data_IF_000943578614
#
_entry.id   IF_000943578614
#
_cell.length_a   1.000
_cell.length_b   1.000
_cell.length_c   1.000
_cell.angle_alpha   90.00
_cell.angle_beta   90.00
_cell.angle_gamma   90.00
#
_symmetry.space_group_name_H-M   'P 1'
#
loop_
_entity.id
_entity.type
_entity.pdbx_description
1 polymer ?
#
# COMPACT_ATOMS: atom_id res chain seq x y z
N UNK A 1 74.06 31.19 39.79
CA UNK A 1 73.30 31.20 38.25
C UNK A 1 72.03 29.61 38.52
N UNK A 2 70.68 30.28 39.06
CA UNK A 2 69.99 30.53 38.02
C UNK A 2 69.59 29.79 37.44
N UNK A 3 68.37 29.01 37.30
CA UNK A 3 66.77 29.38 37.23
C UNK A 3 66.45 27.98 37.50
N UNK A 4 64.99 27.99 38.41
CA UNK A 4 63.82 28.00 38.82
C UNK A 4 63.16 27.04 37.33
N UNK A 5 62.64 26.14 37.35
CA UNK A 5 61.50 25.51 36.35
C UNK A 5 60.78 23.96 36.87
N UNK A 6 59.77 23.64 36.91
CA UNK A 6 58.93 24.88 37.10
C UNK A 6 57.46 23.41 37.52
N UNK A 7 56.64 23.24 38.19
CA UNK A 7 55.65 22.45 38.46
C UNK A 7 55.24 21.33 38.69
N UNK A 8 55.42 20.43 39.77
CA UNK A 8 54.07 19.47 39.70
C UNK A 8 52.99 19.76 40.05
N UNK A 9 52.50 18.50 39.75
CA UNK A 9 50.48 18.32 40.06
C UNK A 9 49.79 19.52 39.53
N UNK A 10 49.48 19.09 37.92
CA UNK A 10 47.81 19.98 37.59
C UNK A 10 47.07 18.14 37.64
N UNK A 11 46.67 17.64 38.29
CA UNK A 11 45.51 16.32 38.55
C UNK A 11 44.20 17.45 38.01
N UNK A 12 43.70 17.52 37.09
CA UNK A 12 42.67 18.24 36.11
C UNK A 12 42.72 17.66 34.74
N UNK A 13 41.40 16.65 34.68
CA UNK A 13 40.37 17.28 33.77
C UNK A 13 40.67 16.97 32.35
N UNK A 14 41.23 15.96 31.86
CA UNK A 14 40.48 15.34 30.60
C UNK A 14 40.57 13.64 30.09
N UNK A 15 39.46 13.43 30.89
CA UNK A 15 38.87 12.08 30.20
C UNK A 15 37.54 12.75 29.34
N UNK A 16 38.61 13.03 28.37
CA UNK A 16 36.69 13.32 27.27
C UNK A 16 36.02 11.83 27.63
N UNK A 17 35.52 11.60 28.54
CA UNK A 17 34.40 11.11 28.17
C UNK A 17 33.35 12.12 27.19
N UNK A 18 33.67 11.86 26.07
CA UNK A 18 32.58 12.32 24.92
C UNK A 18 31.59 12.19 25.32
N UNK A 19 30.62 12.47 25.75
CA UNK A 19 29.17 12.48 26.04
C UNK A 19 28.96 13.21 24.27
N UNK A 20 29.02 12.18 23.53
CA UNK A 20 28.27 12.17 22.57
C UNK A 20 26.92 12.20 23.34
N UNK A 21 26.22 13.89 23.74
CA UNK A 21 24.63 13.63 23.74
C UNK A 21 24.26 13.13 22.19
N UNK A 22 23.89 11.91 21.90
CA UNK A 22 23.23 11.35 21.12
C UNK A 22 21.80 12.44 21.51
N UNK A 23 21.64 13.09 20.50
CA UNK A 23 20.45 13.32 20.65
C UNK A 23 18.65 12.73 20.81
N UNK A 24 19.05 12.31 21.97
CA UNK A 24 17.73 11.76 22.58
C UNK A 24 16.59 11.71 21.87
N UNK A 25 16.29 11.45 20.51
CA UNK A 25 14.88 10.99 19.48
C UNK A 25 14.64 9.78 20.67
N UNK A 26 14.79 9.80 22.24
CA UNK A 26 13.44 9.42 22.90
C UNK A 26 12.30 9.83 22.80
N UNK A 27 11.67 9.49 21.41
CA UNK A 27 10.34 9.46 21.65
C UNK A 27 9.21 9.51 22.71
N UNK A 28 8.45 9.92 23.63
CA UNK A 28 8.37 9.91 24.71
C UNK A 28 6.93 8.33 24.12
N UNK A 29 6.71 7.37 24.78
CA UNK A 29 6.35 6.55 24.49
C UNK A 29 4.96 6.63 24.63
N UNK A 30 3.96 6.47 23.83
CA UNK A 30 2.74 7.32 23.68
C UNK A 30 1.46 5.69 24.33
N UNK A 31 0.58 6.17 24.87
CA UNK A 31 -0.26 4.79 25.06
C UNK A 31 -0.86 4.27 24.06
N UNK A 32 -0.73 4.44 22.81
CA UNK A 32 -0.82 3.76 21.19
C UNK A 32 0.03 2.98 20.41
N UNK A 33 1.97 3.14 21.60
CA UNK A 33 2.33 2.23 20.83
C UNK A 33 2.27 1.16 20.86
N UNK A 34 2.66 0.46 20.04
CA UNK A 34 2.60 -1.09 19.68
C UNK A 34 3.54 -1.78 19.67
N UNK A 35 3.54 -2.74 20.96
CA UNK A 35 4.88 -3.80 21.16
C UNK A 35 4.49 -4.93 21.24
N UNK A 36 4.85 -5.70 20.47
CA UNK A 36 4.01 -6.63 20.26
C UNK A 36 5.45 -7.93 19.75
N UNK A 37 5.65 -9.12 20.09
CA UNK A 37 5.90 -10.25 19.45
C UNK A 37 5.31 -11.33 18.95
N UNK A 38 5.70 -12.02 17.91
CA UNK A 38 4.47 -13.60 16.95
C UNK A 38 4.87 -14.56 17.96
N UNK A 39 3.46 -14.72 18.71
CA UNK A 39 3.44 -15.96 19.11
C UNK A 39 2.58 -17.26 18.66
N UNK A 40 1.88 -18.04 18.96
CA UNK A 40 1.18 -19.17 18.67
C UNK A 40 -0.23 -18.74 18.80
N UNK A 41 -0.56 -17.48 19.49
CA UNK A 41 -1.87 -16.88 19.20
C UNK A 41 -2.05 -15.92 18.40
N UNK A 42 -1.27 -15.49 17.32
CA UNK A 42 -1.21 -14.68 16.47
C UNK A 42 -1.15 -15.05 15.29
N UNK A 43 -2.28 -14.69 14.60
CA UNK A 43 -2.86 -15.55 13.08
C UNK A 43 -2.70 -14.49 12.30
N UNK A 44 -2.07 -15.25 10.76
CA UNK A 44 -2.07 -14.30 9.78
C UNK A 44 -3.14 -13.85 9.60
N UNK A 45 -3.16 -12.20 9.04
CA UNK A 45 -4.31 -11.75 8.37
C UNK A 45 -4.21 -11.91 7.19
N UNK A 46 -5.56 -12.50 6.24
CA UNK A 46 -5.04 -12.90 4.72
C UNK A 46 -4.37 -11.57 3.71
N UNK A 47 -3.97 -12.10 2.62
CA UNK A 47 -3.36 -11.06 1.96
C UNK A 47 -2.76 -9.62 2.71
N UNK A 48 -1.80 -9.99 3.67
CA UNK A 48 -0.77 -9.65 4.27
C UNK A 48 0.16 -10.16 4.80
N UNK A 49 1.44 -9.58 5.14
CA UNK A 49 2.55 -10.05 6.11
C UNK A 49 2.10 -9.80 7.59
N UNK A 50 1.17 -9.64 8.23
CA UNK A 50 0.51 -8.94 9.41
C UNK A 50 0.05 -10.40 10.33
N UNK A 51 0.50 -10.07 11.23
CA UNK A 51 -0.04 -11.12 12.46
C UNK A 51 -0.81 -10.64 13.55
N UNK A 52 -1.97 -10.84 13.69
CA UNK A 52 -2.63 -10.28 14.91
C UNK A 52 -2.95 -11.63 16.13
N UNK A 53 -3.31 -11.32 17.03
CA UNK A 53 -4.38 -12.07 18.08
C UNK A 53 -5.83 -11.30 17.57
N UNK A 54 -6.27 -12.24 17.44
CA UNK A 54 -7.77 -11.64 16.07
C UNK A 54 -8.89 -12.97 17.43
N UNK A 55 -9.84 -12.35 17.91
CA UNK A 55 -11.16 -13.09 18.94
C UNK A 55 -11.62 -13.83 18.16
N UNK A 56 -12.14 -14.69 18.67
CA UNK A 56 -12.94 -15.96 17.50
C UNK A 56 -14.49 -15.67 17.25
N UNK A 57 -14.59 -14.19 17.95
CA UNK A 57 -16.31 -13.50 17.43
C UNK A 57 -16.03 -13.13 16.09
N UNK A 58 -14.94 -12.46 15.70
CA UNK A 58 -14.30 -11.82 14.01
C UNK A 58 -14.68 -13.04 13.27
N UNK A 59 -15.05 -12.55 12.25
CA UNK A 59 -14.98 -13.92 11.11
C UNK A 59 -15.00 -12.71 9.67
N UNK A 60 -13.61 -13.73 9.57
CA UNK A 60 -13.57 -13.14 7.92
C UNK A 60 -14.16 -13.25 6.86
N UNK A 61 -14.52 -12.07 6.05
CA UNK A 61 -15.44 -12.26 5.15
C UNK A 61 -14.44 -11.82 3.87
N UNK A 62 -14.26 -13.01 2.73
CA UNK A 62 -13.27 -13.02 1.80
C UNK A 62 -13.85 -12.51 0.97
N UNK A 63 -14.73 -11.88 0.38
CA UNK A 63 -15.56 -10.56 -0.42
C UNK A 63 -15.09 -9.62 -0.49
N UNK A 64 -14.62 -9.15 0.71
CA UNK A 64 -14.71 -7.68 1.00
C UNK A 64 -13.14 -7.80 1.89
N UNK A 65 -12.08 -8.66 2.11
CA UNK A 65 -11.36 -8.23 2.70
C UNK A 65 -10.82 -7.72 4.19
N UNK A 66 -11.77 -8.49 5.10
CA UNK A 66 -11.87 -7.60 5.85
C UNK A 66 -12.97 -9.01 7.07
N UNK A 67 -12.48 -8.54 8.70
CA UNK A 67 -13.13 -8.99 9.76
C UNK A 67 -14.24 -8.39 10.19
N UNK A 68 -15.27 -9.01 10.52
CA UNK A 68 -16.35 -8.54 10.68
C UNK A 68 -16.80 -9.13 12.60
N UNK A 69 -17.83 -8.50 13.06
CA UNK A 69 -17.89 -9.11 14.32
C UNK A 69 -18.86 -8.67 14.95
N UNK A 70 -20.18 -9.11 13.34
CA UNK A 70 -22.03 -8.57 13.89
C UNK A 70 -22.03 -6.85 13.61
N UNK A 71 -23.22 -6.44 13.09
CA UNK A 71 -23.88 -5.16 13.45
C UNK A 71 -22.56 -4.48 12.19
N UNK A 72 -22.36 -3.35 12.75
CA UNK A 72 -21.49 -2.39 12.03
C UNK A 72 -20.15 -2.62 12.27
N UNK A 73 -19.55 -3.42 12.94
CA UNK A 73 -18.43 -3.65 13.33
C UNK A 73 -16.99 -4.31 12.64
N UNK A 74 -16.12 -3.80 12.20
CA UNK A 74 -15.48 -4.38 11.58
C UNK A 74 -13.62 -3.77 11.49
N UNK A 75 -12.72 -4.74 10.90
CA UNK A 75 -11.46 -4.18 10.69
C UNK A 75 -11.38 -4.34 9.66
N UNK A 76 -9.67 -3.88 9.03
CA UNK A 76 -9.52 -4.74 7.66
C UNK A 76 -8.19 -3.87 7.89
N UNK A 77 -7.21 -4.90 6.79
CA UNK A 77 -5.41 -4.59 6.88
C UNK A 77 -5.10 -4.44 5.48
N UNK A 78 -4.51 -3.01 5.36
CA UNK A 78 -3.87 -2.84 3.96
C UNK A 78 -2.95 -2.98 3.69
N UNK A 79 -1.98 -3.85 2.88
CA UNK A 79 -0.04 -3.55 2.73
C UNK A 79 0.09 -2.99 1.49
N UNK A 80 1.09 -2.10 1.25
CA UNK A 80 1.52 -1.86 0.19
C UNK A 80 3.07 -1.62 0.16
N UNK A 81 3.79 -1.43 -1.22
CA UNK A 81 4.93 -1.20 -1.30
C UNK A 81 5.75 0.57 -1.07
N UNK A 82 5.96 0.58 -0.40
CA UNK A 82 6.69 2.04 -0.02
C UNK A 82 6.70 3.20 -1.95
N UNK A 83 5.85 4.46 -1.46
CA UNK A 83 5.55 5.08 -2.54
C UNK A 83 6.78 5.84 -2.38
N UNK A 84 7.86 5.49 -3.23
CA UNK A 84 9.15 6.46 -3.70
C UNK A 84 10.20 6.12 -2.16
N UNK A 85 11.67 5.89 -2.76
CA UNK A 85 12.91 5.91 -1.93
C UNK A 85 12.83 6.99 -0.53
N UNK A 86 11.99 8.28 -0.41
CA UNK A 86 11.93 9.11 0.44
C UNK A 86 10.89 8.61 1.35
N UNK A 87 11.64 7.96 2.51
CA UNK A 87 11.00 8.16 3.67
C UNK A 87 9.78 9.10 4.14
N UNK A 88 8.29 8.46 4.31
CA UNK A 88 7.48 9.40 4.73
C UNK A 88 8.08 9.61 5.98
N UNK A 89 8.78 11.25 5.81
CA UNK A 89 9.00 11.88 7.05
C UNK A 89 7.83 12.81 8.14
N UNK A 90 8.43 11.84 9.45
CA UNK A 90 7.60 11.71 9.87
C UNK A 90 6.67 13.11 10.42
N UNK A 91 7.11 14.05 9.93
CA UNK A 91 6.01 15.37 10.27
C UNK A 91 5.32 15.68 8.89
N UNK A 92 5.30 14.99 8.04
CA UNK A 92 4.48 14.47 6.43
C UNK A 92 3.46 13.81 6.56
N UNK A 93 3.47 12.76 7.57
CA UNK A 93 2.79 11.38 7.82
C UNK A 93 1.57 12.39 7.92
N UNK A 94 0.80 12.98 8.70
CA UNK A 94 -0.30 13.68 9.06
C UNK A 94 -0.55 14.14 7.64
N UNK A 95 -0.31 14.99 7.19
CA UNK A 95 -0.53 15.60 5.66
C UNK A 95 -1.05 14.72 4.50
N UNK A 96 0.08 13.47 4.44
CA UNK A 96 -0.48 12.41 3.68
C UNK A 96 -1.40 11.66 4.32
N UNK A 97 -1.57 11.21 5.47
CA UNK A 97 -3.23 10.75 5.99
C UNK A 97 -4.20 11.46 5.88
N UNK A 98 -4.33 12.81 6.15
CA UNK A 98 -5.64 13.94 5.68
C UNK A 98 -5.87 13.65 4.44
N UNK A 99 -4.91 13.71 3.73
CA UNK A 99 -4.74 13.87 1.89
C UNK A 99 -5.38 12.08 1.28
N UNK A 100 -4.92 11.23 1.98
CA UNK A 100 -5.58 9.99 1.62
C UNK A 100 -6.79 9.75 1.76
N UNK A 101 -7.27 10.46 3.63
CA UNK A 101 -8.73 10.11 4.12
C UNK A 101 -9.78 11.15 3.38
N UNK A 102 -9.49 12.11 2.99
CA UNK A 102 -10.10 13.81 2.37
C UNK A 102 -10.91 13.29 1.40
N UNK A 103 -11.12 11.94 0.74
CA UNK A 103 -12.32 11.15 0.29
C UNK A 103 -13.09 10.28 0.36
N UNK A 104 -12.41 9.63 1.38
CA UNK A 104 -13.47 8.54 2.23
C UNK A 104 -13.68 8.30 3.01
N UNK A 105 -13.04 9.07 4.06
CA UNK A 105 -13.48 9.09 5.60
C UNK A 105 -13.33 10.94 5.63
N UNK A 106 -14.66 11.44 6.73
CA UNK A 106 -14.53 12.45 7.18
C UNK A 106 -13.65 13.07 7.98
N UNK A 107 -13.80 13.76 8.72
CA UNK A 107 -12.80 14.61 9.90
C UNK A 107 -11.85 13.71 10.33
N UNK A 108 -10.72 13.52 10.48
CA UNK A 108 -10.11 12.88 11.58
C UNK A 108 -9.86 13.85 13.08
N UNK A 109 -10.29 13.42 13.64
CA UNK A 109 -10.40 13.82 14.65
C UNK A 109 -9.56 14.03 15.87
N UNK A 110 -8.69 12.67 16.15
CA UNK A 110 -7.14 12.78 17.07
C UNK A 110 -6.49 12.05 16.11
N UNK A 111 -5.29 12.56 16.05
CA UNK A 111 -3.83 12.00 15.35
C UNK A 111 -2.99 11.91 16.40
N UNK A 112 -1.89 11.21 16.35
CA UNK A 112 -0.56 11.15 17.25
C UNK A 112 0.14 10.27 16.56
N UNK A 113 1.70 10.20 16.70
CA UNK A 113 3.05 9.95 16.44
C UNK A 113 3.21 8.67 17.03
N UNK A 114 3.29 7.04 16.54
CA UNK A 114 3.63 6.14 17.42
C UNK A 114 4.32 5.40 16.93
N UNK A 115 4.93 4.59 17.65
CA UNK A 115 5.85 3.30 17.20
C UNK A 115 4.27 1.88 16.71
N UNK A 116 5.34 1.14 15.96
CA UNK A 116 4.94 -0.20 15.53
C UNK A 116 5.66 -0.72 15.90
N UNK A 117 6.23 -1.71 16.49
CA UNK A 117 7.37 -2.43 16.91
C UNK A 117 8.35 -1.34 16.77
N UNK A 118 9.02 -1.84 15.81
CA UNK A 118 10.24 -0.88 15.29
C UNK A 118 9.96 0.14 14.06
N UNK A 119 8.78 -0.06 13.61
CA UNK A 119 8.29 0.87 12.32
C UNK A 119 8.05 1.99 13.12
N UNK A 120 8.25 3.48 12.65
CA UNK A 120 7.68 4.55 12.51
C UNK A 120 5.84 4.78 12.23
N UNK A 121 4.98 5.16 12.75
CA UNK A 121 3.66 4.98 12.34
C UNK A 121 3.35 6.20 12.82
N UNK A 122 1.66 6.36 12.68
CA UNK A 122 1.01 7.24 13.15
C UNK A 122 -0.84 6.80 13.71
N UNK A 123 -1.21 6.68 14.85
CA UNK A 123 -2.45 6.67 14.65
C UNK A 123 -3.45 7.89 14.87
N UNK A 124 -4.64 7.05 14.21
CA UNK A 124 -6.04 7.90 13.71
C UNK A 124 -7.28 7.78 14.37
N UNK A 125 -7.90 8.81 14.98
CA UNK A 125 -9.61 8.60 15.08
C UNK A 125 -10.30 9.58 13.97
N UNK A 126 -11.53 8.73 13.63
CA UNK A 126 -11.92 9.96 12.97
C UNK A 126 -12.54 8.76 11.36
N UNK A 127 -12.88 9.61 10.54
CA UNK A 127 -13.09 9.05 9.56
C UNK A 127 -14.71 9.14 8.52
N UNK A 128 -14.93 7.31 9.33
CA UNK A 128 -15.99 7.16 8.91
C UNK A 128 -17.10 7.40 9.95
N UNK A 129 -17.80 8.59 9.57
CA UNK A 129 -19.09 9.32 10.38
C UNK A 129 -20.48 8.92 9.65
N UNK A 130 -20.15 8.42 8.65
CA UNK A 130 -21.89 7.96 7.76
C UNK A 130 -22.38 6.65 8.67
N UNK A 131 -23.33 6.91 8.59
CA UNK A 131 -24.45 5.68 9.38
C UNK A 131 -24.06 5.95 10.96
N UNK A 132 -24.05 6.96 11.49
CA UNK A 132 -23.74 6.37 13.12
C UNK A 132 -22.31 5.32 13.30
N UNK A 133 -21.54 5.82 12.40
CA UNK A 133 -19.92 4.80 12.72
C UNK A 133 -19.02 5.76 13.62
N UNK A 134 -18.29 5.60 13.96
CA UNK A 134 -16.51 5.60 14.06
C UNK A 134 -15.69 4.86 13.66
N UNK A 135 -14.57 5.23 13.25
CA UNK A 135 -13.13 4.83 13.30
C UNK A 135 -12.13 5.03 13.84
N UNK A 136 -11.27 4.01 13.97
CA UNK A 136 -9.64 4.02 14.18
C UNK A 136 -8.62 3.49 13.69
N UNK A 137 -7.36 3.76 13.22
CA UNK A 137 -6.53 3.28 12.73
C UNK A 137 -4.80 3.77 13.08
N UNK A 138 -4.24 2.45 12.41
CA UNK A 138 -2.79 2.94 12.49
C UNK A 138 -2.61 2.58 11.08
N UNK A 139 -1.24 3.60 10.87
CA UNK A 139 -0.66 3.62 9.87
C UNK A 139 0.86 3.26 9.86
N UNK A 140 1.66 2.58 9.72
CA UNK A 140 2.91 1.94 10.16
C UNK A 140 3.76 1.70 8.89
N UNK A 141 5.01 1.78 8.82
CA UNK A 141 5.59 1.05 7.28
C UNK A 141 7.55 1.57 7.68
N UNK A 142 8.23 2.02 6.90
CA UNK A 142 9.64 2.67 6.02
C UNK A 142 9.64 2.83 4.91
N UNK A 143 10.66 2.60 4.03
CA UNK A 143 10.82 3.17 2.79
C UNK A 143 10.66 2.02 1.72
N UNK A 144 10.27 0.64 2.57
CA UNK A 144 10.26 -0.65 2.02
C UNK A 144 8.91 -0.77 1.60
N UNK A 145 8.34 -0.87 2.66
CA UNK A 145 6.74 -1.09 2.81
C UNK A 145 5.75 0.45 3.72
N UNK A 146 4.36 0.25 3.53
CA UNK A 146 3.37 0.68 4.47
C UNK A 146 2.53 -0.21 4.50
N UNK A 147 1.93 -0.17 5.76
CA UNK A 147 0.51 -1.04 6.57
C UNK A 147 -0.39 -0.33 7.06
N UNK A 148 -1.51 -0.26 6.87
CA UNK A 148 -2.66 0.13 6.99
C UNK A 148 -3.73 -1.11 8.10
N UNK A 149 -3.80 -0.43 9.53
CA UNK A 149 -4.53 -1.18 10.05
C UNK A 149 -6.36 0.23 10.45
N UNK A 150 -7.64 -0.42 9.79
CA UNK A 150 -8.75 0.21 9.75
C UNK A 150 -9.97 0.04 10.62
N UNK A 151 -10.68 0.51 11.56
CA UNK A 151 -11.44 -0.19 12.60
C UNK A 151 -12.53 0.41 12.71
N UNK A 152 -14.15 0.34 12.30
CA UNK A 152 -15.04 0.62 12.21
C UNK A 152 -16.25 0.13 12.65
N UNK A 153 -16.78 0.84 13.83
CA UNK A 153 -17.49 0.46 15.04
C UNK A 153 -18.79 1.45 15.33
N UNK A 154 -19.79 1.20 15.56
CA UNK A 154 -20.81 2.33 16.43
C UNK A 154 -20.27 3.65 16.85
N UNK A 155 -20.21 5.06 17.08
CA UNK A 155 -19.82 5.75 17.51
C UNK A 155 -20.27 5.98 18.83
N UNK A 156 -21.45 5.50 19.24
CA UNK A 156 -22.06 5.32 20.52
C UNK A 156 -21.29 3.81 21.53
N UNK A 157 -20.84 2.88 21.24
CA UNK A 157 -20.31 1.86 21.47
C UNK A 157 -18.49 1.72 21.62
N UNK A 158 -18.18 2.17 23.27
CA UNK A 158 -17.08 2.24 23.50
C UNK A 158 -16.48 0.92 23.59
N UNK A 159 -17.25 -0.02 24.10
CA UNK A 159 -16.26 -1.15 24.48
C UNK A 159 -16.20 -1.75 22.68
N UNK A 160 -16.51 -1.48 21.69
CA UNK A 160 -16.27 -2.24 20.44
C UNK A 160 -15.59 -1.15 19.71
N UNK A 161 -15.00 -0.25 20.38
CA UNK A 161 -13.87 0.46 20.07
C UNK A 161 -12.14 -0.01 20.91
N UNK A 162 -12.70 -0.61 21.97
CA UNK A 162 -11.65 -1.55 22.90
C UNK A 162 -11.22 -2.10 22.59
N UNK A 163 -12.11 -3.24 21.73
CA UNK A 163 -12.03 -4.65 21.57
C UNK A 163 -11.24 -4.28 20.11
N UNK A 164 -11.35 -3.47 19.18
CA UNK A 164 -10.22 -2.90 18.01
C UNK A 164 -9.06 -2.81 18.33
N UNK A 165 -8.89 -1.46 19.51
CA UNK A 165 -7.70 -1.17 20.06
C UNK A 165 -7.13 -2.69 20.75
N UNK A 166 -7.89 -3.49 21.34
CA UNK A 166 -6.88 -4.93 22.07
C UNK A 166 -6.46 -5.61 20.41
N UNK A 167 -7.03 -5.70 19.53
CA UNK A 167 -6.24 -6.32 18.84
C UNK A 167 -5.44 -5.45 17.86
N UNK A 168 -5.47 -3.71 17.62
CA UNK A 168 -4.75 -2.97 17.01
C UNK A 168 -2.50 -3.42 17.99
N UNK A 169 -3.17 -3.63 19.64
CA UNK A 169 -2.13 -3.62 20.33
C UNK A 169 -0.66 -4.76 20.27
N UNK A 170 -1.87 -6.03 19.46
CA UNK A 170 -0.92 -7.31 19.27
C UNK A 170 -0.89 -7.20 17.62
N UNK A 171 -0.24 -6.15 16.95
CA UNK A 171 -0.16 -6.36 15.60
C UNK A 171 1.06 -6.58 15.59
N UNK A 172 1.76 -7.28 14.41
CA UNK A 172 3.03 -7.88 14.53
C UNK A 172 3.13 -7.77 12.70
N UNK A 173 4.70 -7.69 12.16
CA UNK A 173 4.86 -7.20 10.70
C UNK A 173 6.04 -8.83 10.59
N UNK A 174 5.89 -9.44 10.15
CA UNK A 174 6.93 -10.29 9.72
C UNK A 174 7.44 -10.10 7.96
N UNK A 175 8.89 -9.24 8.35
CA UNK A 175 9.23 -9.11 6.97
C UNK A 175 9.46 -10.06 6.33
N UNK A 176 10.43 -11.75 6.70
CA UNK A 176 10.56 -12.31 5.77
C UNK A 176 9.29 -13.55 5.16
N UNK A 177 7.80 -12.90 5.90
CA UNK A 177 7.05 -13.74 5.33
C UNK A 177 6.22 -13.32 3.44
N UNK A 178 6.41 -14.40 3.14
CA UNK A 178 6.08 -14.33 1.68
C UNK A 178 4.85 -14.58 1.15
N UNK A 179 4.08 -13.45 0.31
CA UNK A 179 2.67 -13.15 0.49
C UNK A 179 2.77 -14.71 -1.16
N UNK A 180 1.63 -15.40 -0.57
CA UNK A 180 1.12 -15.54 -1.90
C UNK A 180 0.19 -15.35 -2.89
N UNK A 181 0.34 -14.73 -4.29
CA UNK A 181 -0.22 -14.08 -4.38
C UNK A 181 -1.81 -14.48 -5.49
N UNK A 182 -1.63 -15.89 -5.04
CA UNK A 182 -2.96 -16.42 -5.78
C UNK A 182 -3.89 -16.15 -4.38
N UNK A 183 -3.84 -15.34 -3.44
CA UNK A 183 -4.86 -15.62 -1.92
C UNK A 183 -5.34 -13.63 -2.38
N UNK A 184 -4.88 -13.25 -3.59
CA UNK A 184 -5.26 -11.41 -4.02
C UNK A 184 -6.19 -12.12 -5.74
N UNK A 185 -5.99 -13.62 -6.27
CA UNK A 185 -6.53 -13.35 -7.45
C UNK A 185 -8.02 -13.82 -7.12
N UNK A 186 -9.08 -13.32 -7.75
CA UNK A 186 -10.49 -13.80 -7.81
C UNK A 186 -10.00 -13.68 -9.86
N UNK A 187 -9.22 -13.99 -10.48
CA UNK A 187 -9.00 -14.40 -11.61
C UNK A 187 -7.84 -15.23 -11.91
N UNK A 188 -7.40 -15.96 -13.12
CA UNK A 188 -6.35 -16.29 -13.28
C UNK A 188 -5.71 -15.74 -14.86
N UNK A 189 -4.06 -15.79 -14.79
CA UNK A 189 -4.11 -15.56 -16.21
C UNK A 189 -3.04 -16.31 -17.19
N UNK A 190 -2.61 -16.99 -18.03
CA UNK A 190 -1.68 -17.36 -18.59
C UNK A 190 -0.14 -16.59 -18.15
N UNK A 191 0.62 -16.42 -17.25
CA UNK A 191 1.55 -16.55 -16.94
C UNK A 191 2.69 -16.27 -18.45
N UNK A 192 2.99 -17.75 -18.94
CA UNK A 192 3.40 -18.00 -20.14
C UNK A 192 3.60 -16.89 -21.06
N UNK A 193 2.52 -16.30 -21.57
CA UNK A 193 2.19 -15.41 -22.77
C UNK A 193 3.31 -13.91 -22.08
N UNK A 194 2.97 -13.81 -21.02
CA UNK A 194 3.94 -12.74 -21.13
C UNK A 194 5.37 -13.03 -20.77
N UNK A 195 5.63 -13.84 -19.91
CA UNK A 195 7.17 -14.12 -19.42
C UNK A 195 7.36 -13.30 -18.18
N UNK A 196 6.50 -12.32 -18.09
CA UNK A 196 6.86 -11.84 -16.47
C UNK A 196 6.21 -12.43 -15.56
N UNK A 197 7.43 -12.25 -14.53
CA UNK A 197 7.18 -12.79 -12.84
C UNK A 197 6.41 -12.09 -11.85
N UNK A 198 6.02 -12.35 -11.14
CA UNK A 198 5.37 -11.99 -9.91
C UNK A 198 6.73 -11.20 -9.31
N UNK A 199 6.09 -9.59 -8.89
CA UNK A 199 7.60 -8.95 -8.31
C UNK A 199 6.81 -9.06 -6.52
N UNK A 200 5.47 -8.33 -6.54
CA UNK A 200 5.17 -8.09 -5.15
C UNK A 200 3.79 -7.59 -4.93
N UNK A 201 3.49 -7.40 -4.13
CA UNK A 201 1.79 -7.25 -3.68
C UNK A 201 2.13 -5.75 -3.26
N UNK A 202 0.91 -4.42 -3.93
CA UNK A 202 0.76 -3.16 -3.61
C UNK A 202 -0.56 -2.80 -2.83
N UNK A 203 -0.75 -2.89 -2.25
CA UNK A 203 -2.47 -3.27 -1.41
C UNK A 203 -3.15 -4.05 -2.08
N UNK A 204 -4.57 -3.94 -2.97
CA UNK A 204 -4.85 -5.04 -4.00
C UNK A 204 -4.43 -5.02 -5.13
N UNK A 205 -2.79 -4.31 -5.29
CA UNK A 205 -2.30 -5.02 -6.73
C UNK A 205 -1.51 -6.25 -6.97
N UNK A 206 -1.67 -7.34 -7.55
CA UNK A 206 -0.57 -7.81 -8.15
C UNK A 206 0.27 -7.08 -9.24
N UNK A 207 1.83 -7.03 -8.75
CA UNK A 207 2.80 -6.02 -9.91
C UNK A 207 3.47 -7.55 -10.48
N UNK A 208 4.22 -7.32 -11.39
CA UNK A 208 5.04 -8.58 -12.42
C UNK A 208 5.66 -7.43 -13.17
N UNK A 209 7.15 -8.10 -13.27
CA UNK A 209 7.76 -7.16 -14.04
C UNK A 209 9.15 -8.63 -14.19
N UNK A 210 9.66 -8.62 -16.09
CA UNK A 210 10.39 -9.55 -16.74
C UNK A 210 11.20 -9.95 -16.00
N UNK A 211 12.20 -9.56 -14.73
CA UNK A 211 12.48 -10.47 -13.78
C UNK A 211 11.87 -11.08 -12.94
N UNK A 212 10.87 -10.36 -11.72
CA UNK A 212 9.99 -10.80 -10.78
C UNK A 212 10.92 -10.24 -9.62
N UNK A 213 12.00 -9.44 -9.87
CA UNK A 213 12.84 -8.99 -8.51
C UNK A 213 11.76 -7.72 -8.15
N UNK A 214 11.97 -6.97 -7.11
CA UNK A 214 11.94 -5.92 -6.21
C UNK A 214 12.96 -5.05 -6.51
N UNK A 215 12.57 -4.31 -7.46
CA UNK A 215 13.11 -2.78 -8.37
C UNK A 215 12.20 -1.83 -8.51
N UNK A 216 12.37 -0.37 -8.19
CA UNK A 216 11.58 0.41 -9.00
C UNK A 216 10.95 0.19 -10.47
N UNK A 217 9.62 0.13 -10.31
CA UNK A 217 9.03 0.26 -11.86
C UNK A 217 9.58 1.15 -13.07
N UNK A 218 9.77 1.95 -12.72
CA UNK A 218 10.73 3.14 -13.50
C UNK A 218 12.49 2.40 -14.04
N UNK A 219 12.81 1.58 -13.16
CA UNK A 219 14.15 0.93 -13.88
C UNK A 219 14.13 -0.70 -14.49
N UNK A 220 12.54 -0.59 -15.13
CA UNK A 220 12.54 -1.90 -15.71
C UNK A 220 11.66 -1.48 -16.93
N UNK A 221 11.89 -2.04 -18.09
CA UNK A 221 11.35 -1.38 -19.65
C UNK A 221 9.83 -1.54 -19.22
N UNK A 222 9.05 -2.75 -18.55
CA UNK A 222 7.75 -2.75 -19.04
C UNK A 222 7.19 -3.14 -17.42
N UNK A 223 5.94 -3.58 -16.97
CA UNK A 223 5.80 -3.97 -15.57
C UNK A 223 4.38 -4.61 -15.97
N UNK A 224 3.52 -5.24 -15.80
CA UNK A 224 1.97 -5.80 -15.47
C UNK A 224 1.61 -5.52 -13.86
N UNK A 225 0.50 -5.13 -13.54
CA UNK A 225 -0.14 -5.17 -12.49
C UNK A 225 -1.66 -5.13 -12.92
N UNK A 226 -2.37 -5.83 -11.80
CA UNK A 226 -4.10 -6.83 -11.75
C UNK A 226 -4.60 -6.01 -10.34
N UNK A 227 -5.58 -5.80 -10.90
CA UNK A 227 -6.70 -5.34 -9.36
C UNK A 227 -8.16 -5.85 -9.39
N UNK A 228 -8.40 -6.92 -8.74
CA UNK A 228 -9.94 -7.17 -8.79
C UNK A 228 -10.77 -5.55 -7.84
N UNK A 229 -12.11 -5.41 -8.64
CA UNK A 229 -12.87 -4.70 -7.90
C UNK A 229 -14.18 -5.31 -8.04
N UNK A 230 -14.60 -4.20 -7.60
CA UNK A 230 -16.63 -4.69 -7.67
C UNK A 230 -17.21 -5.31 -9.08
N UNK A 231 -18.60 -5.88 -9.07
CA UNK A 231 -18.92 -6.07 -9.97
C UNK A 231 -19.27 -4.42 -10.68
N UNK A 232 -19.37 -4.21 -12.22
CA UNK A 232 -19.83 -3.13 -12.81
C UNK A 232 -20.79 -3.54 -13.63
N UNK A 233 -21.53 -2.70 -13.80
CA UNK A 233 -22.47 -2.05 -15.22
C UNK A 233 -21.37 -1.65 -15.84
N UNK A 234 -21.54 -2.25 -17.29
CA UNK A 234 -21.14 -1.12 -18.33
C UNK A 234 -20.83 0.79 -17.74
N UNK A 235 -21.57 1.00 -17.83
CA UNK A 235 -21.77 2.37 -17.17
C UNK A 235 -21.03 2.66 -15.92
N UNK A 236 -20.97 1.83 -14.71
CA UNK A 236 -20.61 2.05 -13.73
C UNK A 236 -18.84 1.60 -13.98
N UNK A 237 -18.35 0.98 -14.80
CA UNK A 237 -17.32 0.37 -15.41
C UNK A 237 -16.50 1.49 -15.77
N UNK A 238 -17.27 2.38 -16.60
CA UNK A 238 -16.83 3.72 -17.27
C UNK A 238 -16.66 4.98 -16.30
N UNK A 239 -17.44 4.85 -15.25
CA UNK A 239 -17.50 5.91 -14.37
C UNK A 239 -16.12 5.63 -13.52
N UNK A 240 -15.87 4.12 -13.15
CA UNK A 240 -14.57 3.76 -12.43
C UNK A 240 -13.21 4.48 -12.85
N UNK A 241 -13.71 3.63 -14.14
CA UNK A 241 -12.39 3.93 -15.30
C UNK A 241 -11.47 5.38 -15.26
N UNK A 242 -13.15 6.30 -15.51
CA UNK A 242 -12.79 8.21 -15.49
C UNK A 242 -12.17 8.42 -14.13
N UNK A 243 -12.76 7.50 -12.76
CA UNK A 243 -12.64 8.24 -11.74
C UNK A 243 -10.85 7.90 -11.49
N UNK A 244 -10.06 6.72 -12.34
CA UNK A 244 -8.87 6.36 -12.00
C UNK A 244 -8.17 7.14 -12.84
N UNK A 245 -8.58 7.62 -13.87
CA UNK A 245 -7.74 8.75 -14.85
C UNK A 245 -7.26 9.86 -14.22
N UNK A 246 -8.47 10.40 -13.89
CA UNK A 246 -8.63 11.79 -12.76
C UNK A 246 -7.47 11.24 -11.89
N UNK A 247 -7.87 10.73 -10.82
CA UNK A 247 -6.71 10.16 -9.71
C UNK A 247 -5.16 10.03 -10.50
N UNK A 248 -5.17 9.51 -11.32
CA UNK A 248 -3.70 9.68 -11.76
C UNK A 248 -3.42 10.79 -12.49
N UNK A 249 -4.36 11.73 -13.06
CA UNK A 249 -3.85 13.48 -13.18
C UNK A 249 -3.96 14.16 -12.44
N UNK A 250 -4.55 14.39 -10.74
CA UNK A 250 -4.44 14.72 -9.95
C UNK A 250 -2.81 14.22 -9.25
N UNK A 251 -2.39 12.84 -9.51
CA UNK A 251 -0.77 13.37 -8.80
C UNK A 251 0.25 13.16 -10.02
N UNK A 252 -0.34 14.21 -10.97
CA UNK A 252 0.45 14.72 -11.95
C UNK A 252 1.15 14.13 -13.28
N UNK A 253 -0.20 12.73 -13.45
CA UNK A 253 0.12 12.16 -14.47
C UNK A 253 -0.38 12.84 -15.58
N UNK A 254 -0.18 13.14 -16.94
CA UNK A 254 -0.56 13.71 -17.99
C UNK A 254 -0.59 12.66 -19.29
N UNK A 255 -1.88 13.00 -20.01
CA UNK A 255 -2.05 11.51 -21.11
C UNK A 255 -1.99 12.16 -22.62
N UNK A 256 -1.52 11.61 -23.58
CA UNK A 256 -1.93 12.21 -24.76
C UNK A 256 -3.59 11.87 -25.06
N UNK A 257 -3.98 10.93 -24.67
CA UNK A 257 -5.28 10.67 -24.84
C UNK A 257 -6.02 10.20 -23.66
N UNK A 258 -7.48 10.14 -22.88
CA UNK A 258 -7.90 10.04 -22.42
C UNK A 258 -9.44 8.89 -23.16
N UNK A 259 -9.44 8.80 -24.24
CA UNK A 259 -10.24 8.20 -24.96
C UNK A 259 -10.21 6.53 -24.64
N UNK A 260 -10.76 5.66 -24.44
CA UNK A 260 -11.22 4.71 -24.41
C UNK A 260 -12.13 4.09 -24.78
N UNK A 261 -12.66 3.04 -25.70
CA UNK A 261 -12.79 1.71 -26.21
C UNK A 261 -13.51 1.10 -25.66
N UNK A 262 -14.85 0.55 -26.55
CA UNK A 262 -15.14 -0.76 -25.75
C UNK A 262 -14.61 -1.99 -26.56
N UNK A 263 -14.56 -3.10 -25.93
CA UNK A 263 -13.99 -4.23 -26.81
C UNK A 263 -14.68 -5.15 -26.03
N UNK A 264 -14.23 -6.71 -26.90
CA UNK A 264 -14.87 -7.85 -26.18
C UNK A 264 -13.04 -8.92 -25.92
N UNK A 265 -13.47 -9.59 -24.77
CA UNK A 265 -12.29 -10.33 -24.46
C UNK A 265 -13.05 -11.48 -24.30
N UNK A 266 -13.48 -12.27 -25.41
CA UNK A 266 -14.27 -13.32 -25.50
C UNK A 266 -15.69 -13.19 -25.31
N UNK A 267 -16.49 -13.73 -24.97
CA UNK A 267 -17.87 -13.05 -24.17
C UNK A 267 -18.19 -11.71 -23.64
N UNK A 268 -16.98 -10.71 -22.74
CA UNK A 268 -16.81 -10.18 -21.64
C UNK A 268 -16.75 -8.57 -22.51
N UNK A 269 -17.63 -7.82 -21.86
CA UNK A 269 -17.13 -6.78 -22.39
C UNK A 269 -15.92 -6.20 -21.57
N UNK A 270 -15.31 -5.36 -21.91
CA UNK A 270 -14.07 -4.79 -21.46
C UNK A 270 -13.94 -3.36 -22.33
N UNK A 271 -13.68 -2.62 -21.25
CA UNK A 271 -12.86 -1.05 -21.43
C UNK A 271 -11.25 -1.32 -21.51
N UNK A 272 -10.93 -0.44 -22.86
CA UNK A 272 -9.38 -0.54 -23.44
C UNK A 272 -8.93 0.78 -23.32
N UNK A 273 -7.79 1.86 -22.86
CA UNK A 273 -7.94 2.71 -22.62
C UNK A 273 -6.01 2.43 -23.28
N UNK A 274 -5.51 3.02 -24.55
CA UNK A 274 -3.70 3.33 -24.29
C UNK A 274 -3.74 4.69 -24.77
N UNK A 275 -2.85 5.06 -24.05
CA UNK A 275 -2.26 6.20 -24.46
C UNK A 275 -0.78 6.36 -23.65
N UNK A 276 -0.11 7.07 -24.57
CA UNK A 276 1.32 7.49 -24.00
C UNK A 276 0.60 8.74 -22.74
N UNK A 277 1.63 9.02 -21.75
CA UNK A 277 2.00 9.29 -20.97
C UNK A 277 2.67 9.76 -20.15
N UNK A 278 3.05 10.71 -19.50
CA UNK A 278 4.09 11.45 -18.81
C UNK A 278 3.93 11.57 -17.45
N UNK A 279 4.84 11.06 -16.49
CA UNK A 279 4.60 11.68 -15.02
C UNK A 279 6.50 11.67 -14.56
N UNK A 280 6.07 13.55 -14.12
CA UNK A 280 7.49 13.95 -13.79
C UNK A 280 8.65 14.07 -15.04
N UNK A 281 9.53 13.15 -15.18
CA UNK A 281 10.57 13.33 -16.11
C UNK A 281 10.28 11.97 -16.77
N UNK A 282 9.57 10.60 -16.71
CA UNK A 282 9.33 9.66 -17.66
C UNK A 282 8.20 9.83 -18.55
N UNK A 283 8.84 9.36 -19.44
CA UNK A 283 7.57 9.06 -20.81
C UNK A 283 7.18 7.40 -20.62
N UNK A 284 6.11 6.90 -21.05
CA UNK A 284 6.03 5.64 -20.50
C UNK A 284 4.64 5.40 -21.51
N UNK A 285 4.49 3.87 -21.96
CA UNK A 285 3.39 4.06 -22.80
C UNK A 285 2.43 2.98 -21.93
N UNK A 286 1.03 3.71 -21.50
CA UNK A 286 -0.13 3.18 -20.66
C UNK A 286 -0.89 1.91 -21.61
N UNK A 287 -1.10 0.87 -21.13
CA UNK A 287 -2.18 -0.26 -21.68
C UNK A 287 -2.95 -0.61 -20.42
N UNK A 288 -4.49 0.02 -20.18
CA UNK A 288 -5.22 0.32 -19.21
C UNK A 288 -6.55 -0.59 -19.73
N UNK A 289 -6.89 -1.86 -19.49
CA UNK A 289 -7.84 -2.49 -19.56
C UNK A 289 -8.86 -2.90 -18.46
N UNK A 290 -10.26 -2.57 -18.38
CA UNK A 290 -11.15 -2.83 -17.22
C UNK A 290 -12.17 -4.01 -18.02
N UNK A 291 -11.97 -5.22 -17.23
CA UNK A 291 -12.63 -6.45 -17.23
C UNK A 291 -13.76 -6.40 -16.98
N UNK A 292 -15.26 -6.23 -17.44
CA UNK A 292 -16.59 -6.57 -16.50
C UNK A 292 -17.04 -8.23 -16.44
N UNK A 293 -16.54 -8.85 -15.10
CA UNK A 293 -16.45 -10.17 -15.06
C UNK A 293 -18.30 -10.19 -14.78
N UNK A 294 -18.78 -11.34 -14.35
CA UNK A 294 -19.78 -12.08 -13.62
C UNK A 294 -19.91 -11.74 -12.16
N UNK A 295 -18.78 -11.78 -11.85
CA UNK A 295 -18.63 -12.10 -9.91
C UNK A 295 -17.20 -10.99 -9.71
N UNK A 296 -16.34 -10.23 -9.85
CA UNK A 296 -15.96 -9.22 -9.93
C UNK A 296 -15.86 -8.59 -11.12
N UNK A 297 -14.61 -7.63 -11.20
CA UNK A 297 -14.18 -6.59 -12.19
C UNK A 297 -12.51 -6.88 -12.32
N UNK A 298 -11.97 -7.22 -13.26
CA UNK A 298 -10.48 -6.97 -13.05
C UNK A 298 -9.93 -5.84 -14.13
N UNK A 299 -8.72 -5.15 -12.99
CA UNK A 299 -8.48 -3.90 -13.79
C UNK A 299 -6.84 -4.43 -14.09
N UNK A 300 -6.27 -4.24 -15.28
CA UNK A 300 -4.97 -4.47 -15.64
C UNK A 300 -4.31 -3.21 -16.13
N UNK A 301 -3.20 -2.72 -15.20
CA UNK A 301 -2.39 -1.61 -16.06
C UNK A 301 -1.11 -2.56 -16.65
N UNK A 302 -0.85 -2.42 -18.24
CA UNK A 302 0.32 -3.37 -18.60
C UNK A 302 0.91 -1.26 -18.90
N UNK A 303 2.42 -1.36 -18.38
CA UNK A 303 2.88 0.18 -18.42
C UNK A 303 4.13 -0.25 -19.07
N UNK A 304 4.67 0.33 -20.19
CA UNK A 304 5.79 0.37 -20.84
C UNK A 304 6.74 1.20 -21.06
N UNK A 305 8.39 1.43 -20.07
CA UNK A 305 8.51 2.42 -19.85
C UNK A 305 9.62 2.84 -21.68
N UNK A 306 9.27 4.37 -21.76
CA UNK A 306 9.19 4.42 -22.91
C UNK A 306 11.32 4.92 -23.24
N UNK A 307 11.61 5.01 -22.15
CA UNK A 307 12.90 6.14 -21.85
C UNK A 307 13.70 4.67 -21.44
N UNK A 308 13.51 3.09 -21.55
CA UNK A 308 14.05 2.06 -20.76
C UNK A 308 13.92 1.45 -22.65
N UNK A 309 13.31 1.65 -23.86
CA UNK A 309 13.56 0.51 -24.49
C UNK A 309 14.52 1.13 -25.71
N UNK A 310 15.28 -0.24 -25.92
CA UNK A 310 16.54 -0.24 -26.78
C UNK A 310 16.09 -0.12 -28.31
N UNK A 311 14.77 -0.12 -28.18
CA UNK A 311 14.63 -0.02 -29.74
C UNK A 311 12.94 0.03 -30.12
N UNK A 312 12.44 1.23 -31.06
CA UNK A 312 10.99 1.47 -31.11
C UNK A 312 9.95 0.05 -31.54
N UNK A 313 10.70 -1.11 -31.77
CA UNK A 313 10.08 -2.10 -32.46
C UNK A 313 9.53 -2.46 -30.68
N UNK A 314 10.06 -2.81 -29.72
CA UNK A 314 10.34 -3.02 -28.08
C UNK A 314 8.60 -3.13 -28.03
N UNK A 315 8.41 -1.45 -28.44
CA UNK A 315 6.85 -1.01 -28.12
C UNK A 315 5.87 -1.87 -28.38
N UNK A 316 5.99 -2.42 -29.70
CA UNK A 316 4.93 -2.85 -30.30
C UNK A 316 5.23 -4.65 -29.63
N UNK A 317 6.28 -5.24 -29.94
CA UNK A 317 6.42 -6.52 -29.07
C UNK A 317 5.48 -6.00 -27.41
N UNK A 318 5.82 -5.04 -26.60
CA UNK A 318 5.16 -5.09 -25.54
C UNK A 318 3.37 -4.97 -25.66
N UNK A 319 3.30 -4.21 -26.87
CA UNK A 319 1.55 -3.90 -26.95
C UNK A 319 1.33 -5.50 -27.14
N UNK A 320 2.05 -6.38 -28.17
CA UNK A 320 1.35 -7.47 -28.41
C UNK A 320 1.11 -8.16 -27.13
N UNK A 321 2.07 -8.49 -26.25
CA UNK A 321 2.19 -9.21 -25.08
C UNK A 321 1.00 -8.76 -23.99
N UNK A 322 0.59 -7.52 -24.09
CA UNK A 322 -0.28 -7.18 -23.28
C UNK A 322 -1.64 -6.91 -23.67
N UNK A 323 -1.63 -7.51 -24.77
CA UNK A 323 -3.21 -7.61 -25.18
C UNK A 323 -3.33 -9.28 -25.01
N UNK A 324 -2.27 -9.91 -25.73
CA UNK A 324 -2.38 -11.55 -25.53
C UNK A 324 -3.03 -11.55 -24.15
N UNK A 325 -1.92 -11.07 -23.02
CA UNK A 325 -1.97 -11.26 -21.73
C UNK A 325 -3.63 -11.40 -21.37
N UNK A 326 -3.92 -9.86 -21.43
CA UNK A 326 -5.28 -9.58 -21.01
C UNK A 326 -6.61 -10.65 -21.45
N UNK A 327 -6.16 -11.06 -22.92
CA UNK A 327 -6.96 -12.14 -23.48
C UNK A 327 -6.80 -13.89 -22.68
N UNK A 328 -6.16 -13.52 -21.80
CA UNK A 328 -6.38 -15.01 -21.22
C UNK A 328 -6.73 -15.02 -19.96
N UNK A 329 -7.32 -13.62 -19.46
CA UNK A 329 -7.52 -13.56 -18.27
C UNK A 329 -8.86 -14.24 -18.13
N UNK A 330 -8.98 -14.89 -17.31
CA UNK A 330 -10.52 -15.85 -16.61
C UNK A 330 -10.61 -16.01 -15.42
N UNK A 331 -11.69 -15.44 -15.51
CA UNK A 331 -12.19 -15.28 -13.15
C UNK A 331 -12.97 -16.91 -12.89
#
# INVERSE_FOLDING_TARGET
MIIKNFLPFLFSILFLVACSTDEQSNGKKTMFDVESSKTKEHTRIPRSKIFAIIPDTYKFDKKDNLYRKGGQQYFTMIEGVGMQKKRIEADKLEQVMKNMLIGHAGDITFYEKIKVNSYTGAYFEGGFQENGAASIGVWFGDDTFWAAFVGVYPADDEQEKIDLLNILATLYYDEKFTIDPNEFSDFTFDSSISGFKFNTVSGERLVYTPTGKETSLYEVEAYLSFSSGPIYSELAGEIALRNVLLNMSTLGITFQSKDYKKVKLGERTALLLESEIQEKEHKQFLYSILIIGSERSVLMYAVCNLDQLESPNDLKKYREIFHKTAQSIKF
#
